data_IF_244689541677
#
_entry.id   IF_244689541677
#
_cell.length_a   1.000
_cell.length_b   1.000
_cell.length_c   1.000
_cell.angle_alpha   90.00
_cell.angle_beta   90.00
_cell.angle_gamma   90.00
#
_symmetry.space_group_name_H-M   'P 1'
#
loop_
_entity.id
_entity.type
_entity.pdbx_description
1 polymer ?
#
# COMPACT_ATOMS: atom_id res chain seq x y z
N UNK A 1 -1.03 16.66 13.59
CA UNK A 1 -0.98 16.18 12.35
C UNK A 1 0.55 15.64 12.31
N UNK A 2 0.73 14.72 11.58
CA UNK A 2 2.41 14.14 11.08
C UNK A 2 1.85 14.12 9.74
N UNK A 3 2.53 15.16 9.03
CA UNK A 3 2.26 15.10 7.28
C UNK A 3 3.98 15.20 7.52
N UNK A 4 4.46 13.90 7.23
CA UNK A 4 5.87 13.63 6.47
C UNK A 4 5.75 14.00 5.14
N UNK A 5 5.68 15.30 4.91
CA UNK A 5 6.15 14.90 3.32
C UNK A 5 7.68 15.46 3.09
N UNK A 6 8.41 14.14 2.58
CA UNK A 6 9.55 13.73 2.74
C UNK A 6 9.69 13.95 0.66
N UNK A 7 9.56 15.21 0.39
CA UNK A 7 9.60 15.92 -0.90
C UNK A 7 11.19 15.66 -1.29
N UNK A 8 11.88 14.72 -2.35
CA UNK A 8 12.64 14.81 -2.97
C UNK A 8 13.86 14.66 -2.57
N UNK A 9 14.31 13.53 -1.82
CA UNK A 9 15.72 12.90 -1.71
C UNK A 9 16.01 11.41 -2.41
N UNK A 10 16.99 10.72 -2.73
CA UNK A 10 17.18 9.64 -3.49
C UNK A 10 16.80 8.47 -2.47
N UNK A 11 16.31 8.73 -1.61
CA UNK A 11 16.04 7.74 -0.10
C UNK A 11 14.30 7.65 -0.09
N UNK A 12 13.92 6.45 0.89
CA UNK A 12 12.53 6.51 0.97
C UNK A 12 11.65 7.02 2.15
N UNK A 13 10.69 7.84 1.77
CA UNK A 13 9.65 8.25 3.08
C UNK A 13 9.98 8.13 4.04
N UNK A 14 9.81 6.20 4.18
CA UNK A 14 9.97 5.70 5.30
C UNK A 14 10.94 4.61 4.78
N UNK A 15 11.83 4.25 6.00
CA UNK A 15 13.33 2.81 5.70
C UNK A 15 13.00 2.71 7.33
N UNK A 16 12.90 1.65 7.77
CA UNK A 16 12.70 0.72 8.85
C UNK A 16 14.10 -0.43 8.85
N UNK A 17 15.11 -0.03 8.12
CA UNK A 17 16.12 -0.94 8.29
C UNK A 17 17.34 -0.80 7.38
N UNK A 18 18.56 -1.20 6.47
CA UNK A 18 19.65 -1.04 6.19
C UNK A 18 18.93 -0.15 4.73
N UNK A 19 19.86 0.84 4.39
CA UNK A 19 19.23 1.68 3.29
C UNK A 19 18.64 1.21 2.23
N UNK A 20 17.70 1.83 1.65
CA UNK A 20 16.71 0.74 0.89
C UNK A 20 15.33 -0.35 1.47
N UNK A 21 15.20 -0.41 0.37
CA UNK A 21 13.24 -1.20 0.77
C UNK A 21 14.22 -2.42 1.85
N UNK A 22 12.83 -2.18 3.22
CA UNK A 22 13.20 -4.04 3.69
C UNK A 22 12.17 -4.76 3.08
N UNK A 23 12.35 -5.88 2.80
CA UNK A 23 11.54 -6.46 1.76
C UNK A 23 10.49 -7.54 2.44
N UNK A 24 9.35 -7.91 2.35
CA UNK A 24 8.28 -8.14 3.24
C UNK A 24 8.68 -9.86 2.99
N UNK A 25 8.16 -9.93 4.30
CA UNK A 25 8.61 -11.76 4.96
C UNK A 25 7.13 -12.48 5.25
N UNK A 26 7.06 -13.74 5.28
CA UNK A 26 5.99 -14.58 5.39
C UNK A 26 6.25 -14.89 7.16
N UNK A 27 4.21 -14.30 7.37
CA UNK A 27 3.96 -14.14 8.46
C UNK A 27 4.07 -13.05 9.63
N UNK A 28 5.30 -11.90 8.95
CA UNK A 28 5.77 -10.97 9.60
C UNK A 28 6.03 -10.66 11.08
N UNK A 29 6.14 -11.71 11.59
CA UNK A 29 7.11 -12.42 12.89
C UNK A 29 8.31 -11.52 13.45
N UNK A 30 8.66 -10.50 12.60
CA UNK A 30 9.98 -9.77 12.84
C UNK A 30 10.19 -9.20 14.37
N UNK A 31 11.36 -8.27 14.50
CA UNK A 31 11.68 -7.62 15.27
C UNK A 31 12.69 -6.28 14.78
N UNK A 32 12.37 -4.79 15.54
CA UNK A 32 13.49 -3.98 14.93
C UNK A 32 12.20 -2.52 14.97
N UNK A 33 12.79 -1.65 14.70
CA UNK A 33 12.40 -0.35 14.15
C UNK A 33 10.77 -0.53 13.55
N UNK A 34 9.56 -0.41 14.35
CA UNK A 34 8.02 -0.56 14.07
C UNK A 34 7.93 -2.09 13.47
N UNK A 35 8.96 -3.18 14.57
CA UNK A 35 8.20 -4.25 14.25
C UNK A 35 9.03 -4.87 12.74
N UNK A 36 9.76 -4.27 11.79
CA UNK A 36 9.66 -4.53 10.61
C UNK A 36 8.60 -5.06 9.47
N UNK A 37 7.37 -3.97 10.11
CA UNK A 37 5.73 -4.35 9.72
C UNK A 37 6.32 -4.34 8.03
N UNK A 38 5.84 -5.40 7.72
CA UNK A 38 5.32 -5.71 6.50
C UNK A 38 4.34 -4.20 5.60
N UNK A 39 4.63 -4.11 4.31
CA UNK A 39 3.81 -2.96 3.86
C UNK A 39 3.06 -3.66 2.83
N UNK A 40 1.13 -2.80 2.59
CA UNK A 40 0.66 -3.38 1.66
C UNK A 40 1.45 -3.54 0.44
N UNK A 41 0.77 -4.80 -0.16
CA UNK A 41 1.37 -5.32 -1.63
C UNK A 41 -0.18 -4.95 -2.73
N UNK A 42 0.32 -3.73 -2.92
CA UNK A 42 -0.78 -2.81 -4.55
C UNK A 42 -0.82 -4.30 -5.26
N UNK A 43 -1.88 -4.23 -5.65
CA UNK A 43 -1.75 -5.52 -7.00
C UNK A 43 -1.83 -4.77 -8.23
N UNK A 44 -2.86 -3.75 -8.45
CA UNK A 44 -3.52 -2.91 -9.85
C UNK A 44 -4.50 -1.61 -8.91
N UNK A 45 -4.14 -0.78 -9.56
CA UNK A 45 -4.87 0.92 -9.99
C UNK A 45 -5.58 0.81 -11.29
N UNK A 46 -7.25 0.45 -11.32
CA UNK A 46 -7.93 0.53 -12.04
C UNK A 46 -9.52 1.58 -12.58
N UNK A 47 -9.23 2.43 -13.52
CA UNK A 47 -10.18 3.28 -13.81
C UNK A 47 -11.21 2.73 -13.47
N UNK A 48 -12.33 2.58 -12.93
CA UNK A 48 -13.71 1.96 -12.69
C UNK A 48 -14.73 3.47 -12.87
N UNK A 49 -15.54 3.72 -14.12
CA UNK A 49 -16.24 4.96 -13.86
C UNK A 49 -15.73 6.58 -13.48
N UNK A 50 -15.95 6.55 -12.14
CA UNK A 50 -15.44 7.94 -11.48
C UNK A 50 -15.17 7.80 -10.58
N UNK A 51 -14.67 5.92 -10.39
CA UNK A 51 -12.99 6.05 -9.18
C UNK A 51 -12.30 5.10 -9.80
N UNK A 52 -11.12 4.81 -8.84
CA UNK A 52 -9.92 3.78 -9.16
C UNK A 52 -10.27 2.73 -8.10
N UNK A 53 -10.23 1.70 -8.64
CA UNK A 53 -10.76 0.48 -8.13
C UNK A 53 -8.87 -0.11 -7.67
N UNK A 54 -8.65 -0.19 -6.41
CA UNK A 54 -7.17 -0.91 -5.83
C UNK A 54 -7.57 -1.78 -5.58
N UNK A 55 -6.92 -3.23 -5.75
CA UNK A 55 -6.48 -4.47 -4.46
C UNK A 55 -5.15 -4.51 -4.26
N UNK A 56 -5.15 -5.06 -3.14
CA UNK A 56 -3.77 -4.88 -2.16
C UNK A 56 -4.32 -6.21 -1.62
N UNK A 57 -2.80 -6.58 -0.64
CA UNK A 57 -2.81 -7.80 0.14
C UNK A 57 -1.62 -7.28 1.93
N UNK A 58 -2.30 -8.01 2.39
CA UNK A 58 -1.05 -7.23 3.80
C UNK A 58 -1.00 -8.99 4.44
N UNK A 59 0.50 -9.10 4.70
CA UNK A 59 0.98 -10.29 4.98
C UNK A 59 1.31 -9.98 6.60
N UNK A 60 0.55 -10.44 7.67
CA UNK A 60 0.70 -10.27 8.95
C UNK A 60 1.03 -11.72 9.81
N UNK A 61 1.37 -11.45 11.50
CA UNK A 61 0.92 -12.90 11.89
C UNK A 61 -0.34 -13.27 11.77
N UNK A 62 -0.37 -15.07 11.68
CA UNK A 62 -1.44 -15.40 11.96
C UNK A 62 -2.09 -15.77 13.43
N UNK A 63 -1.59 -14.90 14.41
CA UNK A 63 -1.84 -15.37 15.60
C UNK A 63 -3.04 -14.33 16.19
N UNK A 64 -3.83 -14.94 16.91
CA UNK A 64 -5.42 -14.62 17.18
C UNK A 64 -5.98 -13.20 17.19
N UNK A 65 -4.83 -12.19 17.48
CA UNK A 65 -5.19 -11.31 18.01
C UNK A 65 -5.16 -9.77 16.91
N UNK A 66 -4.83 -9.97 15.44
CA UNK A 66 -4.25 -8.76 15.12
C UNK A 66 -5.34 -7.55 14.16
N UNK A 67 -5.77 -7.28 15.37
CA UNK A 67 -6.78 -6.24 14.90
C UNK A 67 -6.80 -4.92 15.52
N UNK A 68 -6.93 -3.68 14.93
CA UNK A 68 -6.93 -3.05 13.70
C UNK A 68 -5.64 -3.06 13.21
N UNK A 69 -5.56 -3.11 11.80
CA UNK A 69 -4.66 -2.27 11.39
C UNK A 69 -5.26 -1.16 10.16
N UNK A 70 -4.53 -0.17 10.20
CA UNK A 70 -4.52 1.19 9.79
C UNK A 70 -3.82 1.10 8.45
N UNK A 71 -4.77 1.63 7.40
CA UNK A 71 -4.05 1.54 6.08
C UNK A 71 -4.26 3.09 5.66
N UNK A 72 -3.15 3.63 4.92
CA UNK A 72 -3.02 5.31 4.68
C UNK A 72 -3.10 4.97 2.69
N UNK A 73 -3.32 5.43 2.04
CA UNK A 73 -2.94 5.70 0.70
C UNK A 73 -2.82 6.62 0.08
N UNK A 74 -1.79 6.94 -0.29
CA UNK A 74 -1.35 7.99 -1.44
C UNK A 74 -1.09 8.07 -3.06
N UNK A 75 -1.23 9.41 -3.19
CA UNK A 75 -1.17 9.31 -4.66
C UNK A 75 0.05 10.23 -4.80
N UNK A 76 0.96 9.92 -6.07
CA UNK A 76 2.54 10.96 -6.51
C UNK A 76 2.51 11.06 -7.86
N UNK A 77 2.95 12.31 -8.75
CA UNK A 77 2.80 12.01 -9.99
C UNK A 77 3.64 11.11 -10.98
N UNK A 78 4.52 10.16 -9.93
CA UNK A 78 5.36 9.45 -10.30
C UNK A 78 6.07 8.78 -9.35
N UNK A 79 6.82 7.07 -9.57
CA UNK A 79 6.76 6.71 -8.74
C UNK A 79 8.73 6.87 -8.74
N UNK A 80 8.86 6.76 -7.31
CA UNK A 80 10.25 6.93 -6.74
C UNK A 80 11.09 5.52 -7.41
N UNK A 81 12.41 6.11 -7.94
CA UNK A 81 13.44 5.58 -8.34
C UNK A 81 13.88 4.27 -7.64
N UNK A 82 13.28 3.90 -6.72
CA UNK A 82 13.55 2.60 -6.03
C UNK A 82 12.23 1.62 -6.13
N UNK A 83 11.57 2.35 -6.68
CA UNK A 83 10.45 1.25 -7.14
C UNK A 83 9.28 1.39 -5.89
N UNK A 84 9.30 1.95 -4.49
CA UNK A 84 8.26 2.41 -3.57
C UNK A 84 8.30 3.56 -3.15
N UNK A 85 7.14 4.39 -2.45
CA UNK A 85 7.21 5.66 -2.20
C UNK A 85 7.19 6.36 -2.95
N UNK A 86 7.31 7.79 -2.95
CA UNK A 86 6.93 8.27 -1.84
C UNK A 86 5.00 8.98 -2.01
N UNK A 87 5.04 9.11 -1.02
CA UNK A 87 3.44 9.86 -0.67
C UNK A 87 3.46 11.36 -1.01
N UNK A 88 2.63 11.58 -2.26
CA UNK A 88 2.81 13.07 -2.05
C UNK A 88 1.31 13.54 -1.88
N UNK A 89 0.20 13.20 -2.17
CA UNK A 89 -1.10 13.19 -1.70
C UNK A 89 -1.88 12.58 -0.86
N UNK A 90 -2.60 12.50 0.13
CA UNK A 90 -3.28 11.37 0.98
C UNK A 90 -4.43 11.28 0.46
N UNK A 91 -4.89 9.96 0.24
CA UNK A 91 -6.18 10.13 -0.21
C UNK A 91 -7.25 9.31 0.09
N UNK A 92 -7.09 8.82 1.01
CA UNK A 92 -7.80 7.74 2.07
C UNK A 92 -6.97 7.04 3.39
N UNK A 93 -7.91 7.33 4.58
CA UNK A 93 -7.42 6.31 5.59
C UNK A 93 -8.50 4.98 5.75
N UNK A 94 -8.27 3.85 5.65
CA UNK A 94 -9.00 2.55 5.91
C UNK A 94 -8.57 1.99 7.51
N UNK A 95 -9.73 1.61 8.06
CA UNK A 95 -9.31 0.65 9.00
C UNK A 95 -9.46 -0.77 8.69
N UNK A 96 -8.69 -2.06 8.55
CA UNK A 96 -9.56 -2.92 7.93
C UNK A 96 -9.07 -4.13 9.25
N UNK A 97 -9.91 -4.94 9.48
CA UNK A 97 -10.01 -6.16 10.55
C UNK A 97 -9.54 -7.45 9.87
N UNK A 98 -7.59 -7.57 10.10
CA UNK A 98 -7.32 -9.13 9.59
C UNK A 98 -7.31 -10.08 10.84
N UNK A 99 -7.38 -9.95 11.93
CA UNK A 99 -7.43 -10.89 12.78
C UNK A 99 -8.61 -12.05 12.89
N UNK A 100 -7.82 -13.31 12.95
CA UNK A 100 -8.53 -14.59 12.90
C UNK A 100 -8.41 -14.89 11.10
N UNK A 101 -8.31 -13.97 10.31
CA UNK A 101 -8.30 -14.50 8.96
C UNK A 101 -7.31 -15.11 8.65
N UNK A 102 -7.57 -16.12 7.50
CA UNK A 102 -6.21 -16.94 6.82
C UNK A 102 -5.40 -15.93 5.56
N UNK A 103 -4.44 -16.36 5.89
CA UNK A 103 -2.86 -15.05 4.99
C UNK A 103 -4.08 -15.56 3.64
N UNK A 104 -4.27 -15.93 2.82
CA UNK A 104 -4.89 -16.01 1.27
C UNK A 104 -6.50 -15.41 1.57
N UNK A 105 -7.07 -14.97 2.91
CA UNK A 105 -8.15 -13.97 2.82
C UNK A 105 -7.93 -12.42 3.14
N UNK A 106 -6.56 -12.33 3.39
CA UNK A 106 -6.10 -10.84 3.67
C UNK A 106 -5.79 -9.90 2.42
N UNK A 107 -6.56 -10.14 1.54
CA UNK A 107 -7.09 -9.01 0.18
C UNK A 107 -8.16 -8.59 0.95
N UNK A 108 -8.06 -6.98 0.39
CA UNK A 108 -9.04 -6.01 -0.42
C UNK A 108 -8.94 -5.10 -1.31
N UNK A 109 -10.36 -4.57 -1.49
CA UNK A 109 -10.33 -4.25 -2.62
C UNK A 109 -11.07 -2.68 -2.28
N UNK A 110 -10.34 -1.72 -3.20
CA UNK A 110 -10.92 -0.08 -2.26
C UNK A 110 -11.65 0.71 -3.79
N UNK A 111 -12.36 1.97 -3.03
CA UNK A 111 -12.15 2.85 -4.63
C UNK A 111 -11.82 4.09 -3.93
N UNK A 112 -10.72 4.66 -4.71
CA UNK A 112 -10.35 5.91 -5.05
C UNK A 112 -10.92 6.82 -5.51
N UNK A 113 -11.03 8.06 -5.19
CA UNK A 113 -11.55 9.02 -5.95
C UNK A 113 -10.95 9.17 -6.83
N UNK A 114 -11.30 9.72 -8.72
CA UNK A 114 -10.88 9.87 -9.48
C UNK A 114 -9.15 10.69 -9.62
N UNK A 115 -8.45 9.82 -10.05
CA UNK A 115 -6.84 9.78 -9.92
C UNK A 115 -6.70 10.22 -11.76
N UNK A 116 -5.76 10.77 -11.61
CA UNK A 116 -5.30 11.06 -13.25
C UNK A 116 -4.53 10.05 -13.91
N UNK A 117 -4.38 9.18 -14.92
CA UNK A 117 -3.97 8.26 -15.35
C UNK A 117 -2.23 8.84 -16.07
N UNK A 118 -1.85 7.29 -15.65
CA UNK A 118 -0.38 7.25 -15.19
C UNK A 118 0.45 7.94 -14.06
N UNK A 119 -0.57 8.45 -12.86
CA UNK A 119 0.24 8.82 -11.21
C UNK A 119 0.10 7.55 -10.85
N UNK A 120 0.61 7.55 -9.60
CA UNK A 120 1.24 6.24 -9.12
C UNK A 120 0.43 6.45 -7.49
N UNK A 121 -0.08 4.96 -6.90
CA UNK A 121 -0.50 4.69 -6.08
C UNK A 121 0.44 4.08 -4.89
N UNK A 122 0.82 4.28 -3.61
CA UNK A 122 1.27 3.79 -2.53
C UNK A 122 0.76 3.91 -1.52
N UNK A 123 0.90 2.76 -0.52
CA UNK A 123 0.47 2.65 0.95
C UNK A 123 1.22 2.50 1.71
N UNK A 124 0.84 2.70 3.40
CA UNK A 124 1.54 2.49 4.48
C UNK A 124 0.19 1.35 4.81
N UNK A 125 1.20 0.94 5.84
CA UNK A 125 0.18 -0.01 6.90
C UNK A 125 0.56 0.35 8.73
N UNK A 126 -0.51 0.37 9.08
CA UNK A 126 0.36 0.33 10.66
C UNK A 126 -0.73 -0.39 11.88
N UNK A 127 -0.05 -1.54 12.63
CA UNK A 127 -0.48 -1.85 13.49
C UNK A 127 -1.26 -1.73 14.38
N UNK A 128 -1.88 -2.69 15.17
CA UNK A 128 -2.17 -2.43 16.77
C UNK A 128 -1.31 -1.56 17.63
N UNK A 129 -0.27 -2.31 17.47
CA UNK A 129 0.85 -1.67 18.30
C UNK A 129 1.51 -0.49 18.31
N UNK A 130 1.07 0.26 16.60
CA UNK A 130 1.33 1.70 16.29
C UNK A 130 2.62 1.74 15.60
N UNK A 131 2.74 0.38 15.13
CA UNK A 131 4.19 0.29 14.35
C UNK A 131 3.77 0.35 12.74
N UNK A 132 4.09 1.38 12.17
CA UNK A 132 4.13 2.13 10.37
C UNK A 132 5.44 1.48 9.38
N UNK A 133 4.64 0.76 8.90
CA UNK A 133 5.45 0.00 7.82
C UNK A 133 6.26 0.69 7.05
N UNK A 134 7.39 0.53 5.51
CA UNK A 134 7.80 1.71 5.09
C UNK A 134 6.21 1.45 4.01
N UNK A 135 7.23 2.44 3.11
CA UNK A 135 5.73 2.81 1.58
C UNK A 135 5.82 1.37 0.51
N UNK A 136 5.12 0.88 0.08
CA UNK A 136 4.65 -0.14 -0.18
C UNK A 136 5.31 0.14 -1.80
N UNK A 137 5.08 -0.46 -3.08
CA UNK A 137 5.66 -0.80 -4.42
C UNK A 137 4.62 0.66 -5.27
N UNK A 138 5.22 1.03 -5.99
CA UNK A 138 4.35 1.88 -6.85
C UNK A 138 3.18 1.27 -7.56
N UNK A 139 1.61 1.37 -7.77
CA UNK A 139 1.34 1.14 -8.81
C UNK A 139 0.32 2.19 -9.56
N UNK A 140 0.92 1.89 -10.90
CA UNK A 140 0.21 3.44 -12.27
C UNK A 140 -0.71 2.92 -12.01
N UNK A 141 -1.83 3.90 -11.89
CA UNK A 141 -3.25 4.22 -12.44
C UNK A 141 -3.83 3.77 -13.93
N UNK A 142 -3.86 3.08 -14.48
CA UNK A 142 -4.71 2.43 -15.48
C UNK A 142 -5.82 2.49 -15.85
N UNK A 143 -6.02 2.78 -17.10
CA UNK A 143 -7.68 3.04 -17.99
C UNK A 143 -7.79 1.11 -17.74
N UNK A 144 -9.23 0.73 -16.77
CA UNK A 144 -10.03 -0.55 -17.82
C UNK A 144 -9.90 -0.99 -19.10
N UNK A 145 -8.90 -2.62 -19.06
CA UNK A 145 -8.64 -2.73 -20.28
C UNK A 145 -9.88 -3.55 -20.49
N UNK A 146 -10.90 -2.92 -21.03
CA UNK A 146 -11.95 -3.04 -21.83
C UNK A 146 -11.21 -4.06 -23.21
N UNK A 147 -11.36 -5.56 -22.87
CA UNK A 147 -11.01 -6.71 -24.09
C UNK A 147 -12.23 -6.14 -25.23
N UNK A 148 -11.72 -4.85 -25.90
CA UNK A 148 -12.14 -5.07 -27.66
C UNK A 148 -11.89 -6.00 -27.97
N UNK A 149 -11.79 -7.10 -27.50
CA UNK A 149 -12.00 -8.73 -28.55
C UNK A 149 -12.80 -8.75 -29.33
N UNK A 150 -12.57 -8.06 -30.61
CA UNK A 150 -13.60 -8.05 -31.44
C UNK A 150 -14.68 -9.15 -31.84
N UNK A 151 -15.62 -9.79 -31.79
CA UNK A 151 -15.70 -10.98 -32.53
C UNK A 151 -17.65 -10.62 -32.85
N UNK A 152 -17.98 -10.40 -34.09
CA UNK A 152 -18.82 -10.68 -34.89
C UNK A 152 -19.30 -12.10 -34.60
#
# INVERSE_FOLDING_TARGET
MRHNSILASAFLGIDLGAVGVTANDPDDIDTGPNGLQNFPELQRAVVDGASVEVDFRLDVPTTPRQLPYYFEFYRSAACDSSGNGEGEDHLLTLTINLGGISSEQRQASIALADLPLGSVVTATATDPEGNTSEFSSCVTVQAQQIFANGLE
#
